data_IF_668633643810
#
_entry.id   IF_668633643810
#
_cell.length_a   1.000
_cell.length_b   1.000
_cell.length_c   1.000
_cell.angle_alpha   90.00
_cell.angle_beta   90.00
_cell.angle_gamma   90.00
#
_symmetry.space_group_name_H-M   'P 1'
#
loop_
_entity.id
_entity.type
_entity.pdbx_description
1 polymer ?
#
# COMPACT_ATOMS: atom_id res chain seq x y z
N UNK A 1 -9.37 -5.00 22.64
CA UNK A 1 -8.39 -4.68 21.70
C UNK A 1 -7.92 -4.90 20.28
N UNK A 2 -8.20 -6.22 20.32
CA UNK A 2 -8.14 -6.80 19.06
C UNK A 2 -9.10 -6.43 17.85
N UNK A 3 -10.06 -6.15 18.25
CA UNK A 3 -11.49 -5.42 17.12
C UNK A 3 -10.69 -3.71 17.03
N UNK A 4 -10.49 -2.46 17.74
CA UNK A 4 -9.48 -1.59 17.37
C UNK A 4 -8.41 -1.92 16.39
N UNK A 5 -7.72 -2.72 16.76
CA UNK A 5 -6.44 -2.99 15.82
C UNK A 5 -7.14 -2.98 14.26
N UNK A 6 -8.33 -3.83 14.44
CA UNK A 6 -8.95 -4.56 13.08
C UNK A 6 -9.08 -3.23 12.22
N UNK A 7 -9.79 -2.73 13.28
CA UNK A 7 -10.64 -0.95 12.57
C UNK A 7 -9.51 -0.15 12.30
N UNK A 8 -8.59 0.75 12.96
CA UNK A 8 -7.26 1.20 12.37
C UNK A 8 -6.96 0.80 11.07
N UNK A 9 -6.92 -0.63 11.01
CA UNK A 9 -6.17 -0.87 10.03
C UNK A 9 -6.80 -1.20 8.61
N UNK A 10 -8.14 -1.61 8.74
CA UNK A 10 -9.32 -1.27 7.88
C UNK A 10 -9.49 0.07 7.35
N UNK A 11 -9.74 1.23 8.53
CA UNK A 11 -9.59 2.64 8.11
C UNK A 11 -8.33 3.22 7.36
N UNK A 12 -6.66 2.47 7.89
CA UNK A 12 -6.22 3.13 7.24
C UNK A 12 -5.90 2.51 5.60
N UNK A 13 -6.10 1.30 5.39
CA UNK A 13 -6.23 0.56 4.04
C UNK A 13 -7.35 1.36 3.61
N UNK A 14 -8.19 1.84 3.84
CA UNK A 14 -9.44 3.19 2.98
C UNK A 14 -8.59 4.02 2.46
N UNK A 15 -8.14 4.75 3.50
CA UNK A 15 -6.94 5.75 3.22
C UNK A 15 -6.43 5.80 2.44
N UNK A 16 -5.60 4.63 2.81
CA UNK A 16 -4.42 4.12 1.05
C UNK A 16 -5.16 3.90 -0.29
N UNK A 17 -5.76 2.86 -0.38
CA UNK A 17 -6.19 2.35 -1.53
C UNK A 17 -7.00 3.46 -2.10
N UNK A 18 -7.87 4.02 -1.33
CA UNK A 18 -9.02 4.84 -1.70
C UNK A 18 -8.35 6.52 -2.23
N UNK A 19 -7.27 6.78 -1.58
CA UNK A 19 -6.57 7.51 -2.26
C UNK A 19 -5.79 7.72 -3.51
N UNK A 20 -5.00 6.40 -3.59
CA UNK A 20 -4.72 5.84 -4.83
C UNK A 20 -5.58 6.16 -5.99
N UNK A 21 -7.01 5.48 -5.96
CA UNK A 21 -7.78 5.39 -6.81
C UNK A 21 -8.80 6.52 -7.00
N UNK A 22 -8.52 7.82 -5.93
CA UNK A 22 -9.28 9.00 -6.31
C UNK A 22 -7.83 9.64 -7.16
N UNK A 23 -6.82 9.57 -6.65
CA UNK A 23 -5.96 10.30 -7.58
C UNK A 23 -5.93 9.70 -8.98
N UNK A 24 -5.75 8.50 -9.36
CA UNK A 24 -5.76 7.35 -10.97
C UNK A 24 -7.30 8.31 -11.63
N UNK A 25 -8.01 8.22 -10.92
CA UNK A 25 -9.68 8.33 -11.41
C UNK A 25 -10.20 9.85 -11.67
N UNK A 26 -9.55 10.58 -10.75
CA UNK A 26 -10.43 11.83 -10.53
C UNK A 26 -9.35 12.67 -11.36
N UNK A 27 -8.13 12.99 -10.16
CA UNK A 27 -7.53 14.16 -9.99
C UNK A 27 -6.19 13.89 -11.73
N UNK A 28 -6.05 12.52 -11.98
CA UNK A 28 -4.82 12.68 -13.10
C UNK A 28 -5.67 12.94 -14.05
N UNK A 29 -6.94 13.02 -14.20
CA UNK A 29 -7.95 13.23 -15.64
C UNK A 29 -8.65 14.44 -15.48
N UNK A 30 -8.54 15.06 -14.35
CA UNK A 30 -9.06 16.95 -14.18
C UNK A 30 -7.36 17.68 -14.60
N UNK A 31 -6.40 16.70 -14.08
CA UNK A 31 -5.02 17.42 -14.46
C UNK A 31 -4.73 17.52 -15.93
N UNK A 32 -5.14 16.57 -16.70
CA UNK A 32 -4.71 16.64 -18.02
C UNK A 32 -5.76 17.41 -18.73
N UNK A 33 -6.93 18.24 -18.37
CA UNK A 33 -7.48 19.01 -19.22
C UNK A 33 -6.91 20.02 -18.83
N UNK A 34 -6.00 20.49 -18.30
CA UNK A 34 -5.18 21.87 -18.24
C UNK A 34 -3.98 22.02 -18.88
N UNK A 35 -3.42 23.08 -19.19
CA UNK A 35 -2.22 23.77 -19.98
C UNK A 35 -1.31 22.79 -19.48
N UNK A 36 0.04 22.22 -19.65
CA UNK A 36 1.03 21.44 -19.46
C UNK A 36 1.67 22.14 -17.98
N UNK A 37 1.95 23.67 -18.08
CA UNK A 37 2.38 24.03 -16.26
C UNK A 37 1.47 23.85 -15.55
N UNK A 38 0.15 24.37 -15.48
CA UNK A 38 -0.67 24.00 -14.71
C UNK A 38 -1.01 22.56 -14.12
N UNK A 39 -1.08 21.63 -14.93
CA UNK A 39 -1.12 20.13 -15.22
C UNK A 39 -0.27 19.67 -14.02
N UNK A 40 1.12 20.19 -14.16
CA UNK A 40 2.30 20.08 -13.59
C UNK A 40 2.32 20.61 -11.83
N UNK A 41 1.61 21.54 -11.54
CA UNK A 41 1.64 22.56 -10.92
C UNK A 41 0.53 21.79 -10.06
N UNK A 42 -0.40 21.30 -10.40
CA UNK A 42 -1.44 20.47 -9.74
C UNK A 42 -0.82 19.21 -9.57
N UNK A 43 -0.61 18.41 -9.91
CA UNK A 43 0.23 16.78 -9.70
C UNK A 43 1.29 16.99 -8.67
N UNK A 44 2.26 17.89 -8.72
CA UNK A 44 2.93 17.98 -7.62
C UNK A 44 2.42 18.37 -6.29
N UNK A 45 1.41 19.38 -5.99
CA UNK A 45 1.36 20.38 -4.87
C UNK A 45 0.45 18.56 -4.53
N UNK A 46 -0.15 17.84 -5.18
CA UNK A 46 -0.85 16.41 -4.56
C UNK A 46 -0.04 16.06 -4.03
N UNK A 47 0.87 15.23 -4.80
CA UNK A 47 1.88 14.27 -5.04
C UNK A 47 2.63 14.69 -3.91
N UNK A 48 2.99 16.38 -3.30
CA UNK A 48 3.59 16.78 -1.85
C UNK A 48 2.66 16.31 -0.69
N UNK A 49 1.52 16.67 -0.63
CA UNK A 49 0.30 16.24 0.34
C UNK A 49 0.13 14.95 0.95
N UNK A 50 -0.01 14.18 -0.66
CA UNK A 50 -0.29 12.40 -0.54
C UNK A 50 0.66 11.96 -0.49
N UNK A 51 2.06 12.22 -0.06
CA UNK A 51 3.32 11.38 0.05
C UNK A 51 3.32 10.77 1.66
N UNK A 52 2.84 12.27 2.46
CA UNK A 52 2.54 12.29 3.80
C UNK A 52 1.57 11.42 4.60
N UNK A 53 0.75 11.45 3.69
CA UNK A 53 -0.83 10.52 4.14
C UNK A 53 -0.72 9.05 3.59
N UNK A 54 0.22 8.75 2.61
CA UNK A 54 0.67 7.73 1.97
C UNK A 54 1.86 6.71 3.24
N UNK A 55 2.74 7.63 3.18
CA UNK A 55 3.41 6.50 3.90
C UNK A 55 3.07 6.56 5.90
N UNK A 56 2.49 7.26 6.39
CA UNK A 56 1.69 7.23 7.44
C UNK A 56 0.59 6.52 7.53
N UNK A 57 -0.66 6.30 6.38
CA UNK A 57 -1.36 5.18 6.14
C UNK A 57 -0.28 3.92 6.28
N UNK A 58 0.54 3.73 5.45
CA UNK A 58 1.57 2.53 5.25
C UNK A 58 1.88 2.07 6.70
N UNK A 59 2.81 3.06 7.14
CA UNK A 59 3.46 2.69 8.44
C UNK A 59 2.11 1.71 9.42
N UNK A 60 0.92 2.85 9.36
CA UNK A 60 0.10 2.45 10.02
C UNK A 60 -0.82 0.97 9.97
N UNK A 61 -0.57 0.69 8.42
CA UNK A 61 -0.66 -1.05 7.66
C UNK A 61 0.25 -1.58 8.24
N UNK A 62 1.56 -1.24 8.64
CA UNK A 62 2.69 -2.48 8.86
C UNK A 62 2.35 -2.68 10.15
N UNK A 63 1.85 -2.10 11.38
CA UNK A 63 2.10 -1.99 12.70
C UNK A 63 0.80 -2.58 13.08
N UNK A 64 -0.57 -2.58 12.79
CA UNK A 64 -1.43 -3.23 12.80
C UNK A 64 -1.46 -4.54 11.98
N UNK A 65 -1.22 -4.58 11.06
CA UNK A 65 -0.78 -5.70 10.17
C UNK A 65 -0.25 -6.57 11.36
N UNK A 66 0.86 -5.99 11.79
CA UNK A 66 1.81 -7.17 12.38
C UNK A 66 0.89 -7.87 13.93
N UNK A 67 0.33 -6.76 14.27
CA UNK A 67 -0.43 -6.92 15.52
C UNK A 67 -1.66 -7.58 15.20
N UNK A 68 -2.13 -7.39 13.96
CA UNK A 68 -3.49 -8.12 13.48
C UNK A 68 -3.01 -9.52 13.83
N UNK A 69 -1.35 -10.29 13.24
CA UNK A 69 -0.95 -10.91 13.04
C UNK A 69 -0.51 -11.81 14.39
N UNK A 70 0.05 -11.48 15.61
CA UNK A 70 0.09 -11.72 16.51
C UNK A 70 -1.03 -12.45 17.64
N UNK A 71 -2.04 -10.65 17.50
CA UNK A 71 -2.97 -11.50 18.12
C UNK A 71 -3.99 -12.66 18.16
N UNK A 72 -3.97 -13.41 16.51
CA UNK A 72 -4.61 -14.09 15.55
C UNK A 72 -3.80 -15.31 16.08
N UNK A 73 -2.27 -15.52 15.68
CA UNK A 73 -1.53 -16.85 15.84
C UNK A 73 -1.20 -17.20 16.91
N UNK A 74 -1.49 -16.18 18.02
CA UNK A 74 -0.54 -16.25 19.68
C UNK A 74 -1.77 -17.46 20.26
N UNK A 75 -2.89 -17.54 20.03
CA UNK A 75 -4.25 -18.43 20.86
C UNK A 75 -3.84 -20.18 20.13
N UNK A 76 -3.54 -19.84 18.86
CA UNK A 76 -2.89 -21.20 17.93
C UNK A 76 -1.99 -21.83 18.48
N UNK A 77 -0.71 -21.10 18.38
CA UNK A 77 0.52 -21.58 18.86
C UNK A 77 -0.05 -22.07 20.04
N UNK A 78 -0.16 -21.35 21.54
CA UNK A 78 -0.18 -22.14 23.04
C UNK A 78 -1.55 -23.31 22.88
N UNK A 79 -2.00 -22.98 22.18
CA UNK A 79 -3.03 -24.15 22.54
C UNK A 79 -2.18 -25.57 21.28
N UNK A 80 -1.56 -25.56 20.74
CA UNK A 80 -0.79 -26.35 19.92
C UNK A 80 0.56 -26.91 20.87
N UNK A 81 1.59 -26.31 21.59
CA UNK A 81 2.03 -26.34 22.55
C UNK A 81 1.49 -27.06 23.87
N UNK A 82 0.54 -26.69 24.08
CA UNK A 82 -0.11 -27.59 25.13
C UNK A 82 -0.95 -28.51 24.84
N UNK A 83 -1.15 -29.31 23.64
CA UNK A 83 -1.56 -30.12 23.18
C UNK A 83 -0.49 -30.93 22.58
N UNK A 84 0.23 -30.89 22.61
CA UNK A 84 1.76 -31.33 21.94
C UNK A 84 1.78 -31.50 20.06
N UNK A 85 1.26 -30.72 20.02
CA UNK A 85 0.83 -30.52 18.40
C UNK A 85 1.43 -30.08 17.64
N UNK A 86 2.83 -29.36 18.30
CA UNK A 86 3.84 -28.02 17.61
C UNK A 86 4.00 -28.21 16.05
N UNK A 87 3.71 -29.24 15.74
CA UNK A 87 4.04 -29.33 14.05
C UNK A 87 2.91 -30.10 13.07
N UNK A 88 1.97 -30.24 13.32
CA UNK A 88 1.02 -30.36 12.65
C UNK A 88 0.45 -29.36 11.94
N UNK A 89 1.04 -29.74 10.31
CA UNK A 89 0.30 -28.65 9.41
C UNK A 89 -1.15 -28.66 9.02
N UNK A 90 -2.07 -29.67 9.08
CA UNK A 90 -3.54 -29.76 8.88
C UNK A 90 -4.36 -28.67 10.37
N UNK A 91 -3.40 -28.50 11.25
CA UNK A 91 -4.11 -27.75 12.40
C UNK A 91 -3.60 -26.09 12.72
N UNK A 92 -2.44 -25.85 11.46
CA UNK A 92 -2.30 -24.33 10.83
C UNK A 92 -3.50 -23.82 9.77
N UNK A 93 -4.66 -22.90 10.52
CA UNK A 93 -5.20 -22.37 9.77
C UNK A 93 -4.96 -22.06 8.13
N UNK A 94 -5.58 -23.01 7.19
CA UNK A 94 -4.58 -23.69 5.67
C UNK A 94 -4.60 -22.20 5.40
N UNK A 95 -5.69 -21.25 5.26
CA UNK A 95 -5.88 -20.00 4.55
C UNK A 95 -4.52 -18.63 4.94
N UNK A 96 -4.29 -19.10 6.39
CA UNK A 96 -3.23 -18.19 6.71
C UNK A 96 -1.86 -18.48 5.57
N UNK A 97 -1.81 -20.49 6.05
CA UNK A 97 -0.52 -20.93 5.24
C UNK A 97 -0.36 -20.61 3.84
N UNK A 98 -1.80 -20.88 3.15
CA UNK A 98 -1.63 -20.06 1.70
C UNK A 98 -1.70 -18.62 0.98
N UNK A 99 -2.61 -18.09 1.70
CA UNK A 99 -2.63 -16.67 1.60
C UNK A 99 -1.64 -15.53 1.86
N UNK A 100 -1.26 -15.76 3.14
CA UNK A 100 -0.39 -14.86 4.22
C UNK A 100 0.78 -14.52 3.17
N UNK A 101 1.65 -15.61 2.37
CA UNK A 101 2.82 -15.19 2.01
C UNK A 101 2.48 -14.52 0.84
N UNK A 102 1.35 -15.04 -0.34
CA UNK A 102 1.34 -13.99 -1.51
C UNK A 102 0.66 -12.38 -0.70
N UNK A 103 -0.03 -12.53 0.34
CA UNK A 103 -0.46 -10.96 0.89
C UNK A 103 1.04 -10.17 1.25
N UNK A 104 2.30 -10.82 2.10
CA UNK A 104 2.84 -10.14 2.05
C UNK A 104 4.36 -10.04 1.01
N UNK A 105 4.18 -10.43 0.16
CA UNK A 105 4.86 -10.64 -1.33
C UNK A 105 4.26 -9.06 -1.98
N UNK A 106 3.24 -9.01 -2.10
CA UNK A 106 2.42 -8.11 -2.56
C UNK A 106 2.09 -6.46 -2.08
N UNK A 107 2.25 -6.60 -0.68
CA UNK A 107 2.64 -5.70 0.23
C UNK A 107 4.36 -5.39 0.04
N UNK A 108 5.07 -6.18 0.03
CA UNK A 108 6.54 -5.97 -0.25
C UNK A 108 6.90 -5.13 -1.71
N UNK A 109 5.97 -5.88 -2.82
CA UNK A 109 5.99 -5.47 -4.17
C UNK A 109 5.38 -3.47 -4.15
N UNK A 110 4.61 -3.29 -3.22
CA UNK A 110 4.05 -2.21 -3.06
C UNK A 110 4.45 -1.14 -2.73
N UNK A 111 5.36 -1.73 -1.45
CA UNK A 111 6.57 -0.38 -0.24
C UNK A 111 7.51 -0.43 -1.67
N UNK A 112 8.25 -1.36 -2.20
CA UNK A 112 9.05 -1.32 -3.22
C UNK A 112 8.57 -0.60 -4.65
N UNK A 113 7.50 -0.56 -5.07
CA UNK A 113 6.91 0.45 -6.28
C UNK A 113 6.98 2.12 -5.84
N UNK A 114 6.23 1.95 -4.73
CA UNK A 114 6.16 3.99 -3.87
C UNK A 114 7.83 4.28 -3.65
N UNK A 115 8.64 3.79 -2.87
CA UNK A 115 9.96 3.60 -2.90
C UNK A 115 10.88 4.46 -4.12
N UNK A 116 10.88 3.41 -5.36
CA UNK A 116 10.99 3.85 -6.93
C UNK A 116 10.31 4.93 -7.25
N UNK A 117 9.27 5.64 -6.76
CA UNK A 117 8.10 6.22 -7.28
C UNK A 117 9.08 7.80 -6.85
N UNK A 118 8.92 7.60 -5.19
CA UNK A 118 9.39 8.49 -4.70
C UNK A 118 10.40 8.94 -5.04
N UNK A 119 11.69 8.65 -5.00
CA UNK A 119 13.48 8.79 -5.83
C UNK A 119 12.98 9.22 -6.83
N UNK A 120 12.25 9.12 -8.07
CA UNK A 120 12.62 8.95 -9.17
C UNK A 120 11.68 10.52 -9.67
N UNK A 121 10.98 11.23 -8.97
CA UNK A 121 10.08 11.99 -8.44
C UNK A 121 10.63 12.95 -7.87
N UNK A 122 11.80 13.04 -6.57
CA UNK A 122 12.47 13.61 -6.20
C UNK A 122 13.50 14.36 -7.23
N UNK A 123 14.25 12.86 -7.54
CA UNK A 123 15.62 12.97 -8.74
C UNK A 123 15.62 13.78 -9.42
N UNK A 124 13.85 14.02 -10.11
CA UNK A 124 13.19 15.08 -11.50
C UNK A 124 13.30 16.43 -11.15
N UNK A 125 12.33 16.09 -10.40
CA UNK A 125 12.44 17.78 -9.01
C UNK A 125 13.61 18.40 -9.04
N UNK A 126 14.84 17.76 -8.66
CA UNK A 126 16.15 18.17 -8.51
C UNK A 126 17.15 18.75 -9.31
N UNK A 127 16.94 17.53 -10.54
CA UNK A 127 17.20 18.23 -11.79
C UNK A 127 16.77 19.42 -12.52
N UNK A 128 15.53 19.65 -12.38
CA UNK A 128 15.20 20.66 -13.11
C UNK A 128 15.06 22.16 -12.42
N UNK A 129 15.52 21.88 -11.29
CA UNK A 129 15.93 23.28 -10.05
C UNK A 129 16.04 24.38 -11.15
N UNK A 130 15.40 25.17 -10.88
CA UNK A 130 16.11 26.31 -11.58
C UNK A 130 16.82 26.40 -13.43
N UNK A 131 16.11 25.30 -13.85
CA UNK A 131 16.14 25.26 -15.11
C UNK A 131 15.14 25.94 -15.34
N UNK A 132 15.00 26.25 -16.90
CA UNK A 132 14.00 27.18 -17.93
C UNK A 132 13.47 25.43 -18.58
N UNK A 133 13.93 24.74 -18.43
CA UNK A 133 13.57 23.42 -19.23
C UNK A 133 12.72 22.96 -18.44
N UNK A 134 11.37 22.69 -19.26
CA UNK A 134 10.10 21.83 -18.62
C UNK A 134 10.92 20.35 -18.17
N UNK A 135 10.66 19.76 -16.75
CA UNK A 135 11.03 18.57 -16.59
C UNK A 135 9.52 17.42 -17.01
N UNK A 136 10.72 16.88 -17.98
CA UNK A 136 9.62 15.76 -18.98
C UNK A 136 8.97 15.14 -17.87
N UNK A 137 7.51 14.38 -18.40
CA UNK A 137 7.02 13.97 -17.86
C UNK A 137 7.60 12.21 -17.30
N UNK A 138 7.53 12.36 -15.64
CA UNK A 138 8.04 10.77 -15.28
C UNK A 138 6.83 9.59 -15.85
N UNK A 139 7.09 9.12 -17.00
CA UNK A 139 6.53 7.75 -17.54
C UNK A 139 6.67 6.79 -16.76
N UNK A 140 8.39 6.34 -16.04
CA UNK A 140 8.39 5.52 -15.42
C UNK A 140 7.57 5.56 -13.74
N UNK A 141 7.71 6.99 -13.63
CA UNK A 141 7.17 7.04 -12.24
C UNK A 141 5.36 7.36 -12.06
N UNK A 142 4.86 7.58 -12.90
CA UNK A 142 3.58 7.33 -13.54
C UNK A 142 2.86 5.66 -13.51
N UNK A 143 3.74 4.88 -14.18
CA UNK A 143 3.50 3.29 -14.81
C UNK A 143 4.24 2.94 -13.06
N UNK A 144 4.54 2.79 -12.35
CA UNK A 144 4.78 2.25 -11.01
C UNK A 144 3.60 2.97 -9.87
N UNK A 145 3.43 4.11 -10.48
CA UNK A 145 1.87 4.49 -9.56
C UNK A 145 0.85 3.79 -9.69
N UNK A 146 0.54 3.33 -11.34
CA UNK A 146 -0.11 2.53 -11.87
C UNK A 146 -0.52 1.24 -10.85
N UNK A 147 0.78 0.84 -11.34
CA UNK A 147 1.17 -0.77 -10.40
C UNK A 147 0.80 -1.04 -9.31
N UNK A 148 1.17 0.38 -8.83
CA UNK A 148 1.25 0.02 -7.19
C UNK A 148 -0.44 0.14 -6.65
N UNK A 149 -1.16 1.34 -7.74
CA UNK A 149 -2.92 1.01 -7.69
C UNK A 149 -3.27 -0.15 -7.45
N UNK A 150 -3.02 -1.27 -8.74
CA UNK A 150 -3.77 -2.10 -8.90
C UNK A 150 -2.96 -3.47 -7.83
N UNK A 151 -1.96 -3.05 -7.68
CA UNK A 151 -1.61 -3.87 -6.51
C UNK A 151 -2.27 -3.66 -5.16
N UNK A 152 -2.26 -2.57 -5.14
CA UNK A 152 -3.67 -2.31 -3.73
C UNK A 152 -4.65 -2.73 -3.49
N UNK A 153 -5.40 -2.56 -5.00
CA UNK A 153 -6.61 -3.70 -5.26
C UNK A 153 -6.73 -5.04 -5.04
N UNK A 154 -5.52 -5.53 -5.56
CA UNK A 154 -5.56 -6.91 -5.02
C UNK A 154 -5.17 -7.35 -3.95
N UNK A 155 -4.58 -6.58 -2.78
CA UNK A 155 -3.88 -6.45 -1.70
C UNK A 155 -5.20 -6.91 -1.00
N UNK A 156 -6.28 -5.92 -1.33
CA UNK A 156 -7.76 -6.19 -0.91
C UNK A 156 -8.33 -7.23 -1.18
N UNK A 157 -8.21 -7.75 -2.22
CA UNK A 157 -9.11 -9.23 -2.48
C UNK A 157 -8.72 -10.29 -1.73
N UNK A 158 -6.87 -10.64 -1.71
CA UNK A 158 -6.25 -11.34 -1.07
C UNK A 158 -6.71 -11.31 0.53
N UNK A 159 -6.71 -9.98 0.96
CA UNK A 159 -7.32 -9.67 2.01
C UNK A 159 -8.58 -10.70 2.68
N UNK A 160 -9.39 -10.29 1.88
CA UNK A 160 -10.88 -10.94 1.98
C UNK A 160 -10.76 -12.09 1.95
N UNK A 161 -9.96 -13.27 0.98
CA UNK A 161 -9.62 -14.38 0.80
C UNK A 161 -9.05 -15.13 2.00
N UNK A 162 -8.38 -13.98 2.46
CA UNK A 162 -7.40 -14.43 3.70
C UNK A 162 -8.69 -14.87 5.42
N UNK A 163 -9.58 -13.71 5.07
CA UNK A 163 -10.63 -13.54 6.17
C UNK A 163 -11.41 -14.68 5.96
N UNK A 164 -12.00 -15.05 5.06
CA UNK A 164 -13.46 -15.87 4.33
C UNK A 164 -12.78 -17.16 4.09
N UNK A 165 -11.76 -17.33 3.56
CA UNK A 165 -11.61 -19.00 3.05
C UNK A 165 -12.04 -18.99 1.38
#
# INVERSE_FOLDING_TARGET
>A
MYFLNVWIHILAAAIWTGGLIYTAAVVVPFALSHPPDERQRILRGLARRFRWIGWGSMAVLLITGIGNLILRLTPIRLSQILNGDVFDPAKVERLIAIWLPWKLMLVISVIGLMVYHDITSIQAAKRYEGSPERAPGNRMGSRAAALATLLSILILYVSVRLVRG
#
